data_IF_419646942326
#
_entry.id   IF_419646942326
#
_cell.length_a   1.000
_cell.length_b   1.000
_cell.length_c   1.000
_cell.angle_alpha   90.00
_cell.angle_beta   90.00
_cell.angle_gamma   90.00
#
_symmetry.space_group_name_H-M   'P 1'
#
loop_
_entity.id
_entity.type
_entity.pdbx_description
1 polymer ?
#
# COMPACT_ATOMS: atom_id res chain seq x y z
N UNK A 1 16.86 -65.72 -5.17
CA UNK A 1 15.78 -64.47 -6.03
C UNK A 1 14.99 -63.84 -4.85
N UNK A 2 15.29 -63.54 -3.38
CA UNK A 2 14.40 -62.83 -2.67
C UNK A 2 15.62 -61.88 -2.05
N UNK A 3 16.95 -62.02 -2.06
CA UNK A 3 17.97 -61.07 -1.63
C UNK A 3 18.41 -59.48 -2.49
N UNK A 4 18.48 -60.47 -4.64
CA UNK A 4 18.38 -59.58 -4.86
C UNK A 4 17.78 -58.60 -4.49
N UNK A 5 16.82 -58.61 -4.58
CA UNK A 5 15.00 -57.50 -4.96
C UNK A 5 15.98 -56.64 -3.60
N UNK A 6 15.73 -56.82 -2.88
CA UNK A 6 15.50 -56.15 -1.47
C UNK A 6 17.02 -55.47 -1.48
N UNK A 7 18.27 -55.96 -1.93
CA UNK A 7 18.89 -54.81 -2.12
C UNK A 7 19.28 -53.68 -3.36
N UNK A 8 18.47 -54.26 -4.08
CA UNK A 8 18.28 -52.69 -5.14
C UNK A 8 17.20 -51.58 -4.79
N UNK A 9 16.15 -52.11 -3.58
CA UNK A 9 15.16 -51.24 -3.05
C UNK A 9 15.75 -50.51 -2.07
N UNK A 10 17.04 -51.02 -1.43
CA UNK A 10 18.14 -50.31 -0.25
C UNK A 10 18.85 -49.00 -0.90
N UNK A 11 18.98 -49.52 -2.44
CA UNK A 11 19.94 -48.81 -3.04
C UNK A 11 19.45 -47.55 -3.25
N UNK A 12 18.36 -47.38 -4.00
CA UNK A 12 17.15 -46.92 -4.31
C UNK A 12 16.56 -45.50 -2.86
N UNK A 13 16.35 -46.08 -2.30
CA UNK A 13 15.77 -45.86 -1.19
C UNK A 13 17.30 -44.81 -0.75
N UNK A 14 18.45 -45.17 -0.89
CA UNK A 14 19.18 -44.22 -0.01
C UNK A 14 19.67 -43.04 -0.97
N UNK A 15 19.19 -43.30 -2.35
CA UNK A 15 19.59 -42.42 -3.48
C UNK A 15 18.79 -40.99 -3.38
N UNK A 16 17.01 -41.67 -3.09
CA UNK A 16 15.90 -40.37 -2.58
C UNK A 16 15.99 -40.03 -1.09
N UNK A 17 16.75 -40.94 0.11
CA UNK A 17 17.05 -40.00 0.83
C UNK A 17 18.17 -38.80 0.92
N UNK A 18 18.90 -39.32 0.03
CA UNK A 18 20.36 -38.07 -0.20
C UNK A 18 19.84 -37.54 -1.08
N UNK A 19 18.65 -37.39 -1.86
CA UNK A 19 17.96 -36.14 -2.24
C UNK A 19 17.31 -35.11 -1.58
N UNK A 20 16.30 -35.74 -0.72
CA UNK A 20 15.29 -35.23 0.57
C UNK A 20 16.28 -35.21 2.00
N UNK A 21 17.18 -34.77 2.12
CA UNK A 21 18.19 -34.87 3.07
C UNK A 21 19.60 -34.41 2.64
N UNK A 22 19.54 -32.98 1.71
CA UNK A 22 20.65 -32.15 1.80
C UNK A 22 20.60 -31.15 3.36
N UNK A 23 21.12 -31.92 4.14
CA UNK A 23 21.66 -31.63 5.50
C UNK A 23 23.34 -31.39 4.76
N UNK A 24 23.31 -29.69 4.61
CA UNK A 24 25.10 -30.27 4.37
C UNK A 24 25.61 -30.08 5.70
N UNK A 25 26.30 -30.91 5.78
CA UNK A 25 27.27 -31.39 6.63
C UNK A 25 28.57 -30.03 6.29
N UNK A 26 28.13 -28.46 5.88
CA UNK A 26 29.12 -27.95 6.24
C UNK A 26 28.48 -26.70 7.15
N UNK A 27 29.39 -27.59 8.22
CA UNK A 27 28.96 -26.60 9.83
C UNK A 27 29.67 -25.37 9.82
N UNK A 28 30.00 -24.69 8.49
CA UNK A 28 30.14 -22.92 8.78
C UNK A 28 28.56 -23.03 8.71
N UNK A 29 28.23 -21.84 9.32
CA UNK A 29 26.57 -21.06 9.21
C UNK A 29 26.94 -20.79 7.63
N UNK A 30 25.63 -21.42 7.00
CA UNK A 30 25.72 -20.30 5.75
C UNK A 30 25.27 -19.41 6.61
N UNK A 31 26.08 -18.40 6.00
CA UNK A 31 25.52 -16.99 6.44
C UNK A 31 24.28 -16.59 5.76
N UNK A 32 23.61 -16.14 6.95
CA UNK A 32 22.07 -16.03 6.85
C UNK A 32 22.00 -14.75 5.84
N UNK A 33 21.05 -15.50 4.69
CA UNK A 33 21.44 -15.17 3.24
C UNK A 33 21.03 -13.44 3.61
N UNK A 34 21.97 -12.59 3.35
CA UNK A 34 21.89 -11.53 3.62
C UNK A 34 20.66 -10.83 2.59
N UNK A 35 19.32 -9.90 2.97
CA UNK A 35 18.68 -9.76 1.66
C UNK A 35 19.27 -9.03 0.89
N UNK A 36 19.16 -9.19 -0.60
CA UNK A 36 19.74 -8.16 -1.36
C UNK A 36 19.27 -6.65 -1.49
N UNK A 37 19.93 -6.01 -2.17
CA UNK A 37 19.18 -4.56 -1.77
C UNK A 37 18.15 -4.62 -2.79
N UNK A 38 16.86 -3.46 -2.65
CA UNK A 38 16.04 -3.69 -3.27
C UNK A 38 16.07 -2.24 -3.96
N UNK A 39 15.45 -2.16 -5.22
CA UNK A 39 15.62 -1.05 -6.06
C UNK A 39 14.67 -0.13 -6.23
N UNK A 40 14.90 0.74 -6.83
CA UNK A 40 13.85 1.74 -7.05
C UNK A 40 12.36 1.32 -8.23
N UNK A 41 13.07 0.67 -8.84
CA UNK A 41 12.35 0.17 -9.90
C UNK A 41 11.59 -0.81 -9.23
N UNK A 42 11.84 -2.02 -8.20
CA UNK A 42 11.04 -2.80 -8.11
C UNK A 42 9.96 -2.53 -6.76
N UNK A 43 10.30 -1.29 -6.24
CA UNK A 43 9.31 -0.73 -5.82
C UNK A 43 8.25 0.12 -6.52
N UNK A 44 8.43 0.40 -7.61
CA UNK A 44 7.52 0.94 -8.58
C UNK A 44 6.09 0.30 -8.36
N UNK A 45 6.27 -1.02 -8.20
CA UNK A 45 4.87 -2.45 -8.15
C UNK A 45 4.65 -2.19 -6.78
N UNK A 46 4.53 -1.22 -6.02
CA UNK A 46 3.91 -1.36 -4.41
C UNK A 46 3.64 0.03 -4.28
N UNK A 47 2.28 0.01 -3.67
CA UNK A 47 2.12 1.59 -2.24
C UNK A 47 2.36 1.00 -1.43
N UNK A 48 2.92 2.05 -0.53
CA UNK A 48 3.22 1.78 1.29
C UNK A 48 1.88 2.31 1.52
N UNK A 49 1.36 2.26 2.43
CA UNK A 49 0.41 2.89 2.94
C UNK A 49 0.37 2.34 5.05
N UNK A 50 -0.03 3.49 5.17
CA UNK A 50 0.28 4.26 7.01
C UNK A 50 -0.80 4.47 7.58
N UNK A 51 -1.44 3.81 8.07
CA UNK A 51 -2.42 4.52 8.92
C UNK A 51 -1.75 4.98 10.34
N UNK A 52 -2.59 5.76 10.59
CA UNK A 52 -2.56 7.17 11.47
C UNK A 52 -3.19 7.59 11.95
N UNK A 53 -3.60 7.72 13.35
CA UNK A 53 -4.39 7.81 14.30
C UNK A 53 -4.05 9.38 15.27
N UNK A 54 -5.11 9.81 14.61
CA UNK A 54 -5.28 11.49 15.64
C UNK A 54 -4.55 11.34 17.33
N UNK A 55 -3.50 12.03 17.86
CA UNK A 55 -3.29 12.13 19.08
C UNK A 55 -4.15 12.46 19.70
N UNK A 56 -4.40 12.30 21.03
CA UNK A 56 -5.38 12.99 22.23
C UNK A 56 -4.94 14.24 22.03
N UNK A 57 -4.09 14.93 21.87
CA UNK A 57 -3.65 16.51 21.66
C UNK A 57 -4.30 17.06 20.52
N UNK A 58 -4.69 16.15 19.04
CA UNK A 58 -4.93 16.79 18.53
C UNK A 58 -5.88 17.72 18.15
N UNK A 59 -5.94 18.40 17.46
CA UNK A 59 -7.55 19.31 16.95
C UNK A 59 -8.90 18.66 16.54
N UNK A 60 -9.77 18.91 17.48
CA UNK A 60 -10.97 18.15 16.93
C UNK A 60 -11.21 18.27 15.38
N UNK A 61 -10.92 19.61 14.87
CA UNK A 61 -11.10 19.50 13.33
C UNK A 61 -10.16 18.30 12.29
N UNK A 62 -9.58 17.51 12.94
CA UNK A 62 -8.73 16.23 12.27
C UNK A 62 -9.77 14.81 12.66
N UNK A 63 -10.95 14.91 12.89
CA UNK A 63 -11.15 14.06 13.99
C UNK A 63 -10.91 13.18 14.76
N UNK A 64 -11.32 11.83 15.21
CA UNK A 64 -10.52 10.69 16.06
C UNK A 64 -10.89 9.55 15.46
N UNK A 65 -10.93 9.55 13.91
CA UNK A 65 -11.15 8.32 13.42
C UNK A 65 -9.55 7.98 12.47
N UNK A 66 -9.00 6.83 12.47
CA UNK A 66 -7.89 6.67 11.84
C UNK A 66 -8.03 7.17 10.31
N UNK A 67 -6.43 7.51 9.76
CA UNK A 67 -6.66 7.73 8.10
C UNK A 67 -5.54 7.10 7.86
N UNK A 68 -5.43 7.21 6.28
CA UNK A 68 -4.58 6.24 5.82
C UNK A 68 -4.19 7.20 5.18
N UNK A 69 -2.36 7.18 4.90
CA UNK A 69 -1.38 8.14 3.96
C UNK A 69 -0.81 7.16 2.82
N UNK A 70 -0.71 7.29 1.83
CA UNK A 70 -0.07 6.47 0.77
C UNK A 70 1.03 7.07 0.23
N UNK A 71 2.22 6.20 0.36
CA UNK A 71 3.40 6.69 -0.61
C UNK A 71 4.02 5.97 -1.31
N UNK A 72 4.30 6.48 -2.41
CA UNK A 72 4.17 5.45 -3.44
C UNK A 72 5.58 6.09 -4.59
N UNK A 73 6.38 5.33 -5.35
CA UNK A 73 7.48 5.90 -5.95
C UNK A 73 6.74 5.95 -7.66
N UNK A 74 6.99 6.95 -8.43
CA UNK A 74 7.07 7.10 -9.54
C UNK A 74 8.13 7.36 -10.56
N UNK A 75 8.32 7.15 -11.86
CA UNK A 75 9.74 7.61 -12.46
C UNK A 75 8.97 8.52 -13.66
N UNK A 76 10.33 9.42 -13.83
CA UNK A 76 10.10 10.31 -14.64
C UNK A 76 10.67 9.66 -16.10
N UNK A 77 9.37 9.71 -17.17
CA UNK A 77 9.34 9.32 -18.28
C UNK A 77 10.92 9.78 -19.29
N UNK A 78 10.94 11.24 -18.92
CA UNK A 78 12.12 11.75 -19.95
C UNK A 78 13.39 11.93 -19.32
N UNK A 79 13.33 11.47 -17.61
CA UNK A 79 14.97 11.54 -16.85
C UNK A 79 15.63 10.32 -16.55
N UNK A 80 14.67 9.67 -16.39
CA UNK A 80 14.66 8.17 -15.71
C UNK A 80 14.71 8.19 -14.27
N UNK A 81 14.79 9.90 -13.56
CA UNK A 81 15.06 9.74 -12.24
C UNK A 81 13.37 9.10 -11.64
N UNK A 82 14.13 8.61 -10.23
CA UNK A 82 12.79 8.37 -9.34
C UNK A 82 12.33 9.36 -8.41
N UNK A 83 10.96 9.47 -8.12
CA UNK A 83 10.63 10.20 -6.48
C UNK A 83 10.09 9.53 -5.62
N UNK A 84 9.52 9.38 -4.74
CA UNK A 84 8.97 9.68 -3.38
C UNK A 84 7.71 10.54 -3.83
N UNK A 85 5.98 10.19 -3.54
CA UNK A 85 5.68 10.87 -3.55
C UNK A 85 4.69 10.81 -2.50
N UNK A 86 4.14 11.50 -1.39
CA UNK A 86 3.00 11.68 -0.39
C UNK A 86 2.23 12.51 -0.65
N UNK A 87 0.68 11.71 -0.20
CA UNK A 87 -0.31 12.77 0.05
C UNK A 87 -0.10 13.63 -1.24
N UNK A 88 0.16 13.15 -2.60
CA UNK A 88 -0.45 13.57 -4.15
C UNK A 88 0.44 15.04 -4.21
N UNK A 89 1.05 15.99 -2.82
CA UNK A 89 1.20 17.46 -3.09
C UNK A 89 2.59 17.37 -2.97
N UNK A 90 2.86 16.31 -2.59
CA UNK A 90 4.75 16.11 -1.82
C UNK A 90 5.09 15.29 -2.45
N UNK A 91 6.64 15.91 -3.32
CA UNK A 91 7.62 15.03 -4.40
C UNK A 91 8.82 15.58 -3.44
N UNK A 92 9.18 14.33 -3.42
CA UNK A 92 11.20 14.44 -3.23
C UNK A 92 11.97 13.65 -4.61
N UNK A 93 12.85 14.07 -4.62
CA UNK A 93 13.80 12.97 -5.21
C UNK A 93 13.86 11.62 -4.60
N UNK A 94 13.99 10.80 -5.04
CA UNK A 94 13.98 9.18 -3.93
C UNK A 94 15.55 8.91 -4.27
N UNK A 95 16.13 8.80 -2.87
CA UNK A 95 17.59 8.38 -2.89
C UNK A 95 17.42 7.10 -1.42
N UNK A 96 18.09 6.30 -1.94
CA UNK A 96 17.90 4.41 -1.17
C UNK A 96 18.72 4.59 -0.24
N UNK A 97 19.18 4.18 0.69
CA UNK A 97 20.45 3.68 1.39
C UNK A 97 20.14 2.12 1.88
N UNK A 98 21.46 1.37 1.18
CA UNK A 98 21.56 -0.23 1.77
C UNK A 98 22.11 -0.42 2.50
N UNK A 99 21.91 -1.12 3.60
CA UNK A 99 23.28 -1.77 4.85
C UNK A 99 23.32 -3.16 4.62
N UNK A 100 24.25 -3.49 3.70
CA UNK A 100 24.38 -5.04 3.61
C UNK A 100 24.95 -6.06 5.05
N UNK A 101 24.63 -5.19 5.98
CA UNK A 101 25.10 -6.20 7.04
C UNK A 101 23.65 -6.79 7.55
N UNK A 102 22.72 -5.85 7.50
CA UNK A 102 21.37 -5.70 7.74
C UNK A 102 20.39 -6.67 7.03
N UNK A 103 21.33 -5.96 5.66
CA UNK A 103 19.95 -6.90 4.22
C UNK A 103 18.56 -5.27 4.11
N UNK A 104 19.03 -4.51 4.81
CA UNK A 104 17.96 -2.97 4.70
C UNK A 104 18.12 -2.12 3.50
N UNK A 105 17.47 -2.11 2.96
CA UNK A 105 17.19 -0.66 2.13
C UNK A 105 15.94 0.34 2.58
N UNK A 106 16.85 1.47 3.02
CA UNK A 106 15.82 2.96 3.45
C UNK A 106 15.80 3.81 2.54
N UNK A 107 14.69 4.44 1.99
CA UNK A 107 14.37 5.05 1.08
C UNK A 107 13.60 6.59 1.89
N UNK A 108 14.27 7.32 1.37
CA UNK A 108 13.55 9.11 1.89
C UNK A 108 12.63 9.20 1.18
N UNK A 109 11.92 9.92 2.18
CA UNK A 109 10.02 10.70 1.71
C UNK A 109 9.92 11.60 2.70
N UNK A 110 9.39 12.20 2.12
CA UNK A 110 8.55 13.89 2.81
C UNK A 110 8.47 13.76 4.24
N UNK A 111 7.66 12.50 4.70
CA UNK A 111 7.69 12.42 6.32
C UNK A 111 8.86 11.72 7.04
N UNK A 112 9.86 11.53 6.14
CA UNK A 112 11.08 10.58 6.74
C UNK A 112 11.24 9.25 6.01
N UNK A 113 11.76 8.03 6.56
CA UNK A 113 12.19 7.29 5.96
C UNK A 113 11.66 5.86 5.63
N UNK A 114 11.23 4.91 4.65
CA UNK A 114 10.68 3.92 5.06
C UNK A 114 11.75 2.82 4.99
N UNK A 115 11.96 1.66 6.01
CA UNK A 115 12.86 1.03 5.71
C UNK A 115 12.59 -0.75 5.13
N UNK A 116 12.96 -1.55 4.70
CA UNK A 116 12.35 -2.40 3.75
C UNK A 116 13.48 -3.53 3.57
N UNK A 117 13.10 -4.95 3.66
CA UNK A 117 14.14 -5.84 3.85
C UNK A 117 13.39 -6.93 2.60
N UNK A 118 13.35 -8.31 2.35
CA UNK A 118 13.04 -9.58 1.88
C UNK A 118 12.69 -10.46 2.50
N UNK A 119 11.78 -11.10 3.18
CA UNK A 119 11.00 -11.99 3.99
C UNK A 119 12.01 -13.29 3.08
N UNK A 120 11.49 -14.54 4.04
CA UNK A 120 12.27 -15.85 3.69
C UNK A 120 11.97 -16.80 1.87
N UNK A 121 10.84 -15.53 1.85
CA UNK A 121 10.40 -16.17 -0.01
C UNK A 121 10.48 -15.13 -0.51
N UNK A 122 11.43 -14.05 -0.31
CA UNK A 122 11.80 -13.25 -0.83
C UNK A 122 10.96 -11.92 -1.80
N UNK A 123 10.07 -11.97 -0.66
CA UNK A 123 9.09 -10.94 -0.96
C UNK A 123 9.36 -9.74 -0.31
N UNK A 124 9.10 -8.63 -0.61
CA UNK A 124 9.76 -7.15 -0.08
C UNK A 124 8.60 -6.92 0.94
N UNK A 125 9.24 -6.72 1.94
CA UNK A 125 8.38 -6.10 3.01
C UNK A 125 8.82 -4.96 3.81
N UNK A 126 7.92 -4.12 3.89
CA UNK A 126 8.13 -2.97 4.87
C UNK A 126 7.97 -3.32 6.41
N UNK A 127 9.54 -2.78 7.05
CA UNK A 127 9.78 -3.07 8.60
C UNK A 127 9.48 -2.01 9.14
N UNK A 128 9.33 -0.61 8.94
CA UNK A 128 9.08 0.08 9.93
C UNK A 128 9.18 1.55 9.13
N UNK A 129 8.22 2.63 9.54
CA UNK A 129 8.68 3.88 9.60
C UNK A 129 9.71 4.46 10.31
N UNK A 130 10.30 5.39 9.75
CA UNK A 130 11.24 6.56 10.52
C UNK A 130 10.94 7.74 10.39
N UNK A 131 9.70 8.66 10.92
CA UNK A 131 9.49 9.99 10.69
C UNK A 131 10.79 10.82 11.52
N UNK A 132 10.66 11.90 10.18
CA UNK A 132 11.26 13.13 11.26
C UNK A 132 10.65 13.77 11.95
N UNK A 133 11.04 13.86 13.50
CA UNK A 133 10.86 14.52 14.44
C UNK A 133 10.27 16.14 14.01
N UNK A 134 11.96 16.80 13.58
CA UNK A 134 11.72 18.06 13.13
C UNK A 134 10.73 18.41 11.82
N UNK A 135 9.62 17.28 11.29
CA UNK A 135 8.86 17.88 10.42
C UNK A 135 7.87 18.81 10.51
N UNK A 136 8.17 19.60 9.48
CA UNK A 136 6.40 20.67 9.36
C UNK A 136 5.33 20.03 9.55
N UNK A 137 5.50 18.98 9.23
CA UNK A 137 4.05 18.50 8.72
C UNK A 137 3.29 18.01 9.46
N UNK A 138 1.89 18.32 9.53
CA UNK A 138 0.60 18.41 10.72
C UNK A 138 0.33 16.59 11.29
N UNK A 139 0.73 15.90 10.01
CA UNK A 139 0.21 14.72 10.37
C UNK A 139 1.68 13.81 11.20
N UNK A 140 2.75 14.41 11.08
CA UNK A 140 4.00 13.95 12.40
C UNK A 140 3.66 14.56 13.66
N UNK A 141 2.95 15.88 13.41
CA UNK A 141 2.83 16.77 14.63
C UNK A 141 1.34 16.00 15.50
N UNK A 142 0.35 15.87 15.09
CA UNK A 142 -0.76 15.61 15.79
C UNK A 142 -1.29 14.00 15.09
N UNK A 143 -0.23 13.10 14.84
CA UNK A 143 -1.04 11.37 14.63
C UNK A 143 0.32 10.73 14.80
N UNK A 144 -0.31 9.83 15.22
CA UNK A 144 0.49 8.71 16.20
C UNK A 144 0.43 7.44 14.66
N UNK A 145 1.80 7.11 14.27
CA UNK A 145 1.50 5.79 13.17
C UNK A 145 1.01 4.53 14.15
N UNK A 146 0.06 3.75 13.33
CA UNK A 146 -0.08 2.20 13.79
C UNK A 146 -0.09 1.25 13.11
N UNK A 147 -0.42 1.22 11.89
CA UNK A 147 -0.14 -0.22 11.10
C UNK A 147 0.67 0.64 9.93
N UNK A 148 1.61 -0.07 9.22
CA UNK A 148 2.17 0.42 8.13
C UNK A 148 2.68 -1.03 7.37
N UNK A 149 2.01 -0.70 5.97
CA UNK A 149 2.44 -2.39 4.92
C UNK A 149 2.50 -1.46 3.37
N UNK A 150 3.47 -2.79 2.90
CA UNK A 150 3.69 -2.28 1.82
C UNK A 150 2.23 -3.61 0.86
N UNK A 151 1.85 -2.58 0.48
CA UNK A 151 0.51 -3.09 -0.86
C UNK A 151 1.07 -3.52 -2.31
N UNK A 152 1.21 -4.62 -2.82
CA UNK A 152 1.63 -4.54 -4.37
C UNK A 152 0.44 -3.85 -5.26
N UNK A 153 1.08 -2.66 -6.20
CA UNK A 153 -0.19 -2.58 -6.79
C UNK A 153 -1.02 -3.49 -7.58
N UNK A 154 -1.92 -3.77 -7.84
CA UNK A 154 -3.24 -4.21 -8.48
C UNK A 154 -3.19 -3.92 -10.12
N UNK A 155 -3.73 -5.64 -10.79
CA UNK A 155 -3.63 -4.94 -12.08
C UNK A 155 -5.33 -4.78 -12.16
N UNK A 156 -6.22 -5.13 -10.96
CA UNK A 156 -7.25 -4.49 -10.99
C UNK A 156 -7.55 -2.76 -11.97
N UNK A 157 -8.43 -2.63 -12.72
CA UNK A 157 -8.41 -1.31 -13.00
C UNK A 157 -10.04 -0.75 -12.12
N UNK A 158 -10.25 -0.50 -11.53
CA UNK A 158 -11.61 0.29 -10.41
C UNK A 158 -11.75 1.26 -11.28
N UNK A 159 -11.65 1.38 -12.28
CA UNK A 159 -12.06 2.91 -13.24
C UNK A 159 -13.49 2.44 -13.59
N UNK A 160 -14.36 3.17 -13.56
CA UNK A 160 -16.22 3.12 -13.79
C UNK A 160 -17.04 2.38 -13.17
N UNK A 161 -15.76 2.26 -11.88
CA UNK A 161 -16.66 1.00 -10.63
C UNK A 161 -17.38 1.81 -9.71
N UNK A 162 -18.55 1.37 -9.17
CA UNK A 162 -19.29 1.76 -7.91
C UNK A 162 -19.11 0.99 -6.75
N UNK A 163 -19.04 2.07 -5.67
CA UNK A 163 -18.89 1.78 -4.36
C UNK A 163 -20.56 2.13 -3.36
N UNK A 164 -19.86 1.17 -1.82
CA UNK A 164 -21.03 1.68 -0.72
C UNK A 164 -20.85 1.97 0.06
N UNK A 165 -21.23 3.07 0.63
CA UNK A 165 -20.40 3.31 1.95
C UNK A 165 -20.98 1.85 3.19
N UNK A 166 -20.02 1.97 3.37
CA UNK A 166 -19.77 -0.11 4.79
C UNK A 166 -20.99 0.91 5.86
N UNK A 167 -21.03 1.86 6.38
CA UNK A 167 -22.07 2.40 7.54
C UNK A 167 -22.24 3.49 7.16
N UNK A 168 -23.62 3.20 6.29
CA UNK A 168 -24.38 4.09 5.63
C UNK A 168 -24.82 3.74 4.20
N UNK A 169 -26.53 4.78 4.00
CA UNK A 169 -27.17 4.32 2.45
C UNK A 169 -26.58 5.05 1.66
N UNK A 170 -25.16 5.53 1.34
CA UNK A 170 -24.54 6.68 0.27
C UNK A 170 -23.95 5.40 -0.74
N UNK A 171 -23.47 6.01 -2.17
CA UNK A 171 -23.14 5.57 -3.15
C UNK A 171 -22.31 6.35 -3.82
N UNK A 172 -20.56 6.17 -4.06
CA UNK A 172 -19.90 6.66 -5.06
C UNK A 172 -19.52 5.80 -6.55
N UNK A 173 -19.07 6.42 -7.04
CA UNK A 173 -19.18 6.04 -8.68
C UNK A 173 -17.91 7.16 -9.47
N UNK A 174 -17.27 6.55 -10.04
CA UNK A 174 -15.69 7.24 -10.86
C UNK A 174 -16.36 6.42 -12.20
N UNK A 175 -15.66 7.81 -13.04
CA UNK A 175 -16.01 7.58 -14.73
C UNK A 175 -14.56 8.09 -15.39
N UNK A 176 -14.11 6.87 -15.69
CA UNK A 176 -12.71 7.17 -16.55
C UNK A 176 -12.94 8.25 -17.91
N UNK A 177 -14.06 7.68 -18.47
CA UNK A 177 -14.31 8.49 -20.10
C UNK A 177 -13.61 10.08 -19.77
N UNK A 178 -14.26 10.89 -18.39
CA UNK A 178 -13.50 12.40 -18.03
C UNK A 178 -13.26 12.54 -17.75
N UNK A 179 -12.32 11.11 -16.45
CA UNK A 179 -12.29 11.43 -15.15
C UNK A 179 -13.05 12.72 -13.78
N UNK A 180 -14.33 12.09 -14.12
CA UNK A 180 -15.57 12.47 -13.06
C UNK A 180 -16.23 11.27 -11.59
N UNK A 181 -16.20 12.02 -10.94
CA UNK A 181 -16.71 10.89 -9.53
C UNK A 181 -17.99 11.61 -9.42
N UNK A 182 -18.78 10.74 -8.39
CA UNK A 182 -20.18 11.57 -7.09
C UNK A 182 -19.76 10.81 -6.47
N UNK A 183 -20.22 11.18 -5.49
CA UNK A 183 -21.70 10.67 -4.29
C UNK A 183 -22.65 11.12 -4.09
N UNK A 184 -23.79 9.86 -4.12
CA UNK A 184 -25.14 9.90 -3.81
C UNK A 184 -25.54 9.12 -2.95
N UNK A 185 -26.48 9.70 -2.27
CA UNK A 185 -27.62 8.92 -1.25
C UNK A 185 -28.18 7.98 -1.84
N UNK A 186 -29.03 6.76 -1.28
CA UNK A 186 -29.05 5.80 -1.34
C UNK A 186 -29.80 4.90 -3.49
N UNK A 187 -28.91 5.74 -3.94
CA UNK A 187 -28.61 5.27 -5.04
C UNK A 187 -27.43 5.49 -5.96
N UNK A 188 -27.01 4.57 -6.93
CA UNK A 188 -26.15 4.80 -7.55
C UNK A 188 -26.12 6.18 -8.69
N UNK A 189 -24.95 7.02 -8.60
CA UNK A 189 -25.09 7.93 -9.10
C UNK A 189 -25.27 7.90 -10.74
N UNK A 190 -26.15 8.13 -11.65
CA UNK A 190 -26.24 8.30 -12.84
C UNK A 190 -25.66 9.10 -13.91
N UNK A 191 -24.55 8.60 -15.61
CA UNK A 191 -23.91 9.49 -15.86
C UNK A 191 -23.70 11.01 -15.86
N UNK A 192 -25.10 11.68 -16.23
CA UNK A 192 -25.20 12.68 -15.95
C UNK A 192 -25.09 13.32 -14.56
N UNK A 193 -25.27 12.60 -13.10
CA UNK A 193 -24.43 13.36 -12.06
C UNK A 193 -23.32 13.38 -12.40
N UNK A 194 -22.33 12.45 -12.65
CA UNK A 194 -20.84 12.63 -12.38
C UNK A 194 -20.32 14.10 -12.86
N UNK A 195 -19.91 15.18 -12.07
CA UNK A 195 -20.24 16.60 -12.03
C UNK A 195 -18.97 16.77 -11.05
N UNK A 196 -18.22 15.80 -10.73
CA UNK A 196 -16.88 16.04 -9.31
C UNK A 196 -15.65 15.37 -10.66
N UNK A 197 -14.31 16.28 -10.29
CA UNK A 197 -13.26 15.91 -11.05
C UNK A 197 -12.68 14.85 -10.13
N UNK A 198 -11.76 14.04 -10.77
CA UNK A 198 -10.72 13.01 -9.92
C UNK A 198 -9.09 13.17 -11.13
N UNK A 199 -8.09 13.03 -10.18
CA UNK A 199 -6.85 12.24 -11.13
C UNK A 199 -6.67 11.39 -10.35
N UNK A 200 -6.49 9.83 -11.04
CA UNK A 200 -5.96 8.52 -11.16
C UNK A 200 -4.46 8.80 -10.97
N UNK A 201 -3.80 8.26 -9.84
CA UNK A 201 -2.38 8.15 -9.52
C UNK A 201 -1.68 6.70 -9.97
N UNK A 202 -2.68 6.04 -9.55
CA UNK A 202 -2.72 4.15 -9.83
C UNK A 202 -3.68 3.69 -9.72
N UNK A 203 -3.64 1.97 -9.86
CA UNK A 203 -4.83 1.80 -9.85
C UNK A 203 -5.21 1.24 -8.80
N UNK A 204 -4.82 2.23 -7.27
CA UNK A 204 -5.06 1.89 -5.87
C UNK A 204 -5.69 3.38 -5.04
N UNK A 205 -4.91 4.27 -6.62
CA UNK A 205 -5.34 5.50 -5.73
C UNK A 205 -5.62 6.99 -6.41
N UNK A 206 -6.40 7.12 -6.15
CA UNK A 206 -7.43 8.80 -6.70
C UNK A 206 -7.36 9.76 -5.52
N UNK A 207 -7.15 10.91 -6.59
CA UNK A 207 -7.22 11.81 -5.52
C UNK A 207 -8.36 12.80 -6.60
N UNK A 208 -9.66 13.81 -5.65
CA UNK A 208 -10.53 14.38 -6.43
C UNK A 208 -11.00 15.35 -5.83
N UNK A 209 -11.33 16.81 -6.14
CA UNK A 209 -12.07 18.04 -5.24
C UNK A 209 -13.43 17.55 -5.74
N UNK A 210 -14.35 18.15 -4.78
CA UNK A 210 -16.28 17.57 -5.25
C UNK A 210 -16.10 19.32 -5.59
N UNK A 211 -17.03 19.38 -6.13
CA UNK A 211 -17.61 20.58 -6.92
C UNK A 211 -18.41 21.24 -5.89
N UNK A 212 -18.51 21.32 -5.30
CA UNK A 212 -19.27 21.84 -4.52
C UNK A 212 -18.58 23.51 -3.24
N UNK A 213 -19.17 24.04 -2.74
CA UNK A 213 -18.96 25.08 -2.35
C UNK A 213 -17.18 24.66 -1.08
N UNK A 214 -17.22 23.86 -0.63
CA UNK A 214 -16.50 23.59 0.32
C UNK A 214 -15.04 23.17 -0.74
N UNK A 215 -15.46 22.28 -2.15
CA UNK A 215 -14.05 22.01 -2.56
C UNK A 215 -13.59 20.63 -2.03
N UNK A 216 -13.28 20.27 -1.35
CA UNK A 216 -12.77 19.17 0.15
C UNK A 216 -11.60 18.55 -1.68
N UNK A 217 -10.41 18.24 -0.52
CA UNK A 217 -9.55 17.40 -1.45
C UNK A 217 -9.58 16.00 -0.70
N UNK A 218 -10.31 15.02 -1.28
CA UNK A 218 -10.53 13.69 -1.12
C UNK A 218 -9.62 12.44 -1.80
N UNK A 219 -9.04 11.93 -1.06
CA UNK A 219 -7.95 11.09 -1.22
C UNK A 219 -8.70 9.39 -1.37
N UNK A 220 -8.50 8.68 -2.49
CA UNK A 220 -9.61 7.65 -2.34
C UNK A 220 -8.33 5.99 -2.47
N UNK A 221 -8.29 5.55 -1.51
CA UNK A 221 -7.40 4.60 -1.44
C UNK A 221 -8.28 3.37 -1.47
N UNK A 222 -7.92 2.44 -2.66
CA UNK A 222 -8.33 0.83 -2.99
C UNK A 222 -7.62 -0.12 -2.51
N UNK A 223 -7.84 -0.91 -1.32
CA UNK A 223 -7.58 -1.85 -0.58
C UNK A 223 -8.24 -3.10 -0.85
N UNK A 224 -7.66 -3.77 -1.75
CA UNK A 224 -8.10 -5.09 -2.60
C UNK A 224 -7.91 -6.42 -1.13
N UNK A 225 -9.17 -7.24 -0.89
CA UNK A 225 -9.09 -8.25 -0.08
C UNK A 225 -7.84 -8.76 -0.28
N UNK A 226 -7.29 -9.36 0.27
CA UNK A 226 -5.99 -10.60 0.26
C UNK A 226 -4.82 -9.89 -0.06
N UNK A 227 -4.69 -8.40 -0.25
CA UNK A 227 -3.56 -7.78 0.02
C UNK A 227 -2.42 -7.60 0.78
N UNK A 228 -2.92 -8.38 2.10
CA UNK A 228 -2.26 -9.16 3.60
C UNK A 228 -2.62 -7.94 4.20
N UNK A 229 -3.47 -7.32 4.13
CA UNK A 229 -4.02 -5.71 5.18
C UNK A 229 -3.87 -5.95 6.64
N UNK A 230 -3.43 -5.05 7.08
CA UNK A 230 -3.00 -5.87 8.53
C UNK A 230 -3.91 -4.61 9.63
N UNK A 231 -4.07 -5.12 10.61
CA UNK A 231 -5.05 -3.64 11.40
C UNK A 231 -6.99 -3.53 11.30
N UNK A 232 -7.36 -2.33 10.94
CA UNK A 232 -8.79 -1.92 11.20
C UNK A 232 -10.05 -2.30 9.75
N UNK A 233 -8.62 -2.53 8.83
CA UNK A 233 -9.08 -2.82 7.28
C UNK A 233 -8.56 -4.36 6.77
N UNK A 234 -8.34 -5.06 7.82
CA UNK A 234 -7.86 -6.55 7.34
C UNK A 234 -9.13 -7.25 6.63
N UNK A 235 -8.78 -8.09 5.79
CA UNK A 235 -10.05 -8.84 4.69
C UNK A 235 -10.54 -7.88 4.29
N UNK A 236 -10.63 -6.79 4.05
CA UNK A 236 -12.19 -6.35 3.66
C UNK A 236 -11.24 -5.84 2.18
N UNK A 237 -12.62 -5.66 1.44
CA UNK A 237 -11.83 -4.87 -0.36
C UNK A 237 -13.10 -3.16 0.36
N UNK A 238 -12.06 -2.50 0.50
CA UNK A 238 -12.21 -1.14 0.99
C UNK A 238 -11.90 -0.24 -0.52
N UNK A 239 -12.73 1.35 -0.28
CA UNK A 239 -11.97 2.70 -0.76
C UNK A 239 -12.14 3.25 0.29
N UNK A 240 -11.15 3.52 1.11
CA UNK A 240 -11.03 4.69 2.11
C UNK A 240 -11.06 6.02 1.74
N UNK A 241 -12.09 6.76 1.99
CA UNK A 241 -11.89 8.48 1.86
C UNK A 241 -11.27 9.61 2.97
N UNK A 242 -10.03 9.77 2.81
CA UNK A 242 -9.69 10.74 3.50
C UNK A 242 -10.02 11.96 3.26
N UNK A 243 -10.53 12.73 3.89
CA UNK A 243 -10.61 14.31 3.34
C UNK A 243 -9.18 15.44 3.88
N UNK A 244 -8.35 15.48 2.73
CA UNK A 244 -7.42 16.43 2.95
C UNK A 244 -7.69 18.00 2.46
N UNK A 245 -7.54 18.58 3.29
CA UNK A 245 -7.24 20.01 3.32
C UNK A 245 -6.04 20.78 3.24
N UNK A 246 -5.72 21.71 3.20
CA UNK A 246 -4.39 22.65 3.12
C UNK A 246 -3.93 22.52 4.65
N UNK A 247 -5.24 22.51 5.38
CA UNK A 247 -5.26 22.95 6.84
C UNK A 247 -5.66 21.36 7.74
N UNK A 248 -5.99 20.58 7.39
CA UNK A 248 -6.34 19.20 8.07
C UNK A 248 -6.63 17.74 7.06
N UNK A 249 -6.14 16.82 8.27
CA UNK A 249 -6.47 15.93 7.64
C UNK A 249 -7.70 14.86 8.47
N UNK A 250 -8.36 14.21 7.93
CA UNK A 250 -9.81 13.28 8.70
C UNK A 250 -10.41 12.88 7.51
N UNK A 251 -10.27 11.61 8.36
CA UNK A 251 -11.40 10.44 7.21
C UNK A 251 -12.72 10.72 7.69
N UNK A 252 -13.09 10.80 6.62
CA UNK A 252 -14.97 10.89 6.18
C UNK A 252 -15.20 9.21 6.51
N UNK A 253 -14.52 8.06 5.96
CA UNK A 253 -14.71 7.02 6.63
C UNK A 253 -14.52 5.96 5.52
N UNK A 254 -15.08 4.57 5.76
CA UNK A 254 -14.61 3.49 4.70
C UNK A 254 -15.70 3.32 3.70
N UNK A 255 -15.51 2.70 2.79
CA UNK A 255 -16.75 2.75 1.60
C UNK A 255 -16.17 1.39 0.81
N UNK A 256 -17.28 0.37 0.66
CA UNK A 256 -17.70 -1.03 0.18
C UNK A 256 -16.93 -0.95 -1.27
N UNK A 257 -16.88 -1.72 -2.07
CA UNK A 257 -16.49 -1.68 -3.73
C UNK A 257 -17.64 -2.83 -3.61
N UNK A 258 -18.28 -1.95 -4.58
CA UNK A 258 -19.53 -3.07 -5.52
C UNK A 258 -19.34 -2.93 -6.88
N UNK A 259 -18.59 -4.07 -7.80
CA UNK A 259 -18.35 -4.15 -8.69
C UNK A 259 -19.66 -4.77 -9.76
N UNK A 260 -20.39 -3.37 -11.06
CA UNK A 260 -21.15 -3.90 -11.24
C UNK A 260 -21.00 -4.72 -12.41
N UNK A 261 -21.25 -6.00 -12.82
CA UNK A 261 -21.40 -6.89 -13.50
C UNK A 261 -22.09 -6.37 -15.01
N UNK A 262 -21.39 -5.80 -15.89
CA UNK A 262 -21.76 -5.17 -16.74
C UNK A 262 -22.18 -6.39 -17.78
#
# INVERSE_FOLDING_TARGET
>A
MKAMTKFIFILFAFTLLFTACSKSDDDTPQPEQIAKEITAEELLDYVIIEEYKPKASAPAEYGDKPILIPAYIEKNVNTGEYSSIIDFTERIEMQTTYDASTGITSINTVFGYYDFTRDASGQIVVIKSRHNEDSNYRIVKYFDSQYLQLVKKTQSIYDNTTYKNVTGNGYYRFRSSDNKWRWKENAVPTTAELIWSYTKHNNNVWVGSDGGTEQWYNIFISLPKGNGWKGQYKDKDLLIVSVQDYFYYRAIGDIGVYEINN
#
